data_IF_786737496519
#
_entry.id   IF_786737496519
#
_cell.length_a   1.000
_cell.length_b   1.000
_cell.length_c   1.000
_cell.angle_alpha   90.00
_cell.angle_beta   90.00
_cell.angle_gamma   90.00
#
_symmetry.space_group_name_H-M   'P 1'
#
loop_
_entity.id
_entity.type
_entity.pdbx_description
1 polymer ?
#
# COMPACT_ATOMS: atom_id res chain seq x y z
N UNK A 1 11.78 -11.92 -0.76
CA UNK A 1 10.97 -10.53 -0.20
C UNK A 1 12.63 -9.39 0.33
N UNK A 2 12.67 -8.34 0.06
CA UNK A 2 13.65 -7.29 0.51
C UNK A 2 13.27 -6.74 2.06
N UNK A 3 14.73 -6.83 2.68
CA UNK A 3 14.46 -6.40 4.32
C UNK A 3 13.91 -5.68 4.64
N UNK A 4 13.53 -4.40 3.98
CA UNK A 4 12.55 -3.27 4.18
C UNK A 4 11.30 -3.73 3.77
N UNK A 5 10.70 -4.86 3.09
CA UNK A 5 9.77 -5.22 2.69
C UNK A 5 9.28 -6.09 4.17
N UNK A 6 10.34 -6.50 4.37
CA UNK A 6 10.09 -8.03 5.84
C UNK A 6 9.65 -6.50 6.78
N UNK A 7 10.91 -5.93 6.93
CA UNK A 7 10.36 -4.61 8.34
C UNK A 7 9.24 -3.82 8.25
N UNK A 8 8.74 -3.50 7.04
CA UNK A 8 7.24 -3.20 6.97
C UNK A 8 6.16 -4.16 7.35
N UNK A 9 6.11 -4.82 6.72
CA UNK A 9 4.87 -6.24 7.11
C UNK A 9 5.03 -6.70 8.32
N UNK A 10 6.09 -6.89 8.83
CA UNK A 10 6.08 -7.35 10.33
C UNK A 10 5.80 -6.25 11.27
N UNK A 11 6.16 -4.76 10.72
CA UNK A 11 5.77 -3.91 11.89
C UNK A 11 4.10 -3.61 11.86
N UNK A 12 3.53 -3.39 10.39
CA UNK A 12 2.31 -3.73 10.44
C UNK A 12 1.62 -4.79 11.15
N UNK A 13 1.81 -6.34 10.71
CA UNK A 13 1.06 -7.40 10.96
C UNK A 13 1.20 -7.52 12.70
N UNK A 14 2.37 -6.92 12.96
CA UNK A 14 1.87 -6.99 14.76
C UNK A 14 1.10 -6.01 15.64
N UNK A 15 0.75 -4.60 14.39
CA UNK A 15 -0.17 -4.11 14.74
C UNK A 15 -1.76 -4.65 14.37
N UNK A 16 -1.86 -5.51 13.78
CA UNK A 16 -2.92 -6.10 13.27
C UNK A 16 -3.61 -7.26 14.26
N UNK A 17 -2.21 -7.93 15.29
CA UNK A 17 -2.53 -8.92 16.21
C UNK A 17 -2.85 -8.02 16.90
N UNK A 18 -2.06 -7.17 17.49
CA UNK A 18 -2.20 -6.21 18.65
C UNK A 18 -3.94 -5.46 18.30
N UNK A 19 -4.26 -5.03 17.46
CA UNK A 19 -5.46 -4.13 17.10
C UNK A 19 -6.90 -5.47 17.57
N UNK A 20 -6.48 -6.62 16.72
CA UNK A 20 -7.69 -8.11 16.79
C UNK A 20 -7.73 -8.63 18.57
N UNK A 21 -7.31 -7.85 19.39
CA UNK A 21 -7.46 -8.14 20.81
C UNK A 21 -8.17 -6.97 21.52
N UNK A 22 -8.08 -5.83 20.94
CA UNK A 22 -8.54 -4.37 21.42
C UNK A 22 -10.00 -4.47 21.67
N UNK A 23 -10.69 -4.08 22.52
CA UNK A 23 -11.82 -4.05 23.23
C UNK A 23 -12.54 -3.01 22.57
N UNK A 24 -11.98 -1.85 22.79
CA UNK A 24 -12.50 -0.68 22.53
C UNK A 24 -11.02 0.37 21.68
N UNK A 25 -12.10 0.86 20.96
CA UNK A 25 -11.88 2.28 19.88
C UNK A 25 -10.67 2.69 20.71
N UNK A 26 -10.47 3.24 21.33
CA UNK A 26 -9.28 4.16 22.29
C UNK A 26 -8.45 3.17 21.95
N UNK A 27 -8.24 1.92 22.56
CA UNK A 27 -7.06 0.93 22.68
C UNK A 27 -6.33 0.88 21.29
N UNK A 28 -6.85 0.58 20.02
CA UNK A 28 -7.18 0.72 18.44
C UNK A 28 -6.55 1.53 18.07
N UNK A 29 -6.54 3.09 18.59
CA UNK A 29 -6.11 4.31 18.29
C UNK A 29 -4.81 4.37 18.79
N UNK A 30 -4.62 3.72 20.24
CA UNK A 30 -3.32 3.55 20.71
C UNK A 30 -2.12 2.38 19.78
N UNK A 31 -3.13 1.72 19.42
CA UNK A 31 -2.15 0.46 18.44
C UNK A 31 -1.58 1.09 17.37
N UNK A 32 -2.92 1.94 16.88
CA UNK A 32 -2.34 2.50 15.37
C UNK A 32 -1.07 3.79 15.31
N UNK A 33 -1.25 4.48 16.21
CA UNK A 33 -0.20 5.42 16.60
C UNK A 33 1.32 5.05 16.91
N UNK A 34 1.59 3.75 17.85
CA UNK A 34 2.65 3.35 18.02
C UNK A 34 3.05 2.25 16.88
N UNK A 35 2.24 2.29 15.72
CA UNK A 35 2.91 1.25 14.98
C UNK A 35 3.16 2.34 13.67
N UNK A 36 2.36 3.70 13.42
CA UNK A 36 3.00 4.82 12.83
C UNK A 36 4.13 5.59 12.93
N UNK A 37 4.84 4.97 14.56
CA UNK A 37 6.22 5.24 15.23
C UNK A 37 6.66 4.46 14.92
N UNK A 38 6.50 3.26 15.03
CA UNK A 38 7.55 2.14 14.39
C UNK A 38 7.96 2.26 12.98
N UNK A 39 6.78 2.29 12.05
CA UNK A 39 7.53 2.64 10.61
C UNK A 39 8.05 3.36 9.86
N UNK A 40 8.00 4.38 11.24
CA UNK A 40 9.16 5.68 10.84
C UNK A 40 10.54 5.21 11.29
N UNK A 41 10.81 4.57 12.04
CA UNK A 41 11.99 3.96 12.66
C UNK A 41 12.35 3.37 11.41
N UNK A 42 11.81 1.72 11.21
CA UNK A 42 11.68 0.82 10.57
C UNK A 42 12.49 1.02 9.37
N UNK A 43 11.69 1.89 8.51
CA UNK A 43 11.61 2.07 7.26
C UNK A 43 11.65 3.65 6.86
N UNK A 44 13.14 4.06 6.40
CA UNK A 44 13.32 5.49 6.53
C UNK A 44 13.12 6.12 4.93
N UNK A 45 13.28 5.19 4.46
CA UNK A 45 13.49 5.21 2.52
C UNK A 45 12.01 5.37 2.19
N UNK A 46 10.96 6.11 1.40
CA UNK A 46 10.17 5.99 0.80
C UNK A 46 10.21 5.48 -0.65
N UNK A 47 11.83 5.50 -1.35
CA UNK A 47 11.82 4.45 -2.42
C UNK A 47 11.91 3.11 -2.10
N UNK A 48 10.71 1.93 -2.76
CA UNK A 48 10.25 0.92 -2.21
C UNK A 48 11.46 0.23 -4.05
N UNK A 49 11.83 -0.76 -3.67
CA UNK A 49 12.66 -1.53 -4.61
C UNK A 49 13.00 -2.97 -4.51
N UNK A 50 11.75 -3.76 -5.17
CA UNK A 50 11.92 -5.31 -6.05
C UNK A 50 11.36 -5.70 -5.15
N UNK A 51 10.06 -5.30 -3.60
CA UNK A 51 9.43 -6.30 -3.11
C UNK A 51 8.43 -6.76 -4.15
N UNK A 52 7.61 -7.86 -3.63
CA UNK A 52 7.16 -8.85 -4.04
C UNK A 52 5.59 -8.87 -3.23
N UNK A 53 4.57 -9.25 -3.90
CA UNK A 53 3.47 -9.54 -3.43
C UNK A 53 2.00 -10.11 -4.22
N UNK A 54 1.16 -10.26 -4.28
CA UNK A 54 -0.06 -11.08 -5.01
C UNK A 54 -0.95 -9.76 -5.94
N UNK A 55 -1.24 -9.67 -6.72
CA UNK A 55 -2.03 -8.77 -7.14
C UNK A 55 -3.55 -9.04 -6.90
N UNK A 56 -3.94 -7.94 -6.32
CA UNK A 56 -5.35 -7.57 -5.73
C UNK A 56 -6.25 -7.23 -6.05
N UNK A 57 -5.70 -6.02 -7.44
CA UNK A 57 -7.01 -5.00 -8.27
C UNK A 57 -6.10 -4.91 -9.39
N UNK A 58 -6.74 -4.88 -10.70
CA UNK A 58 -6.41 -4.37 -11.71
C UNK A 58 -7.81 -4.02 -12.65
N UNK A 59 -7.38 -2.73 -13.03
CA UNK A 59 -8.91 -1.96 -13.51
C UNK A 59 -8.67 -0.61 -13.89
N UNK A 60 -9.67 0.05 -14.39
CA UNK A 60 -9.68 1.16 -14.97
C UNK A 60 -10.38 2.09 -14.19
N UNK A 61 -10.22 3.66 -13.89
CA UNK A 61 -10.85 4.14 -13.74
C UNK A 61 -11.79 4.83 -14.69
N UNK A 62 -13.25 6.08 -14.46
CA UNK A 62 -13.50 6.96 -15.40
C UNK A 62 -12.99 7.00 -16.89
N UNK A 63 -11.74 8.00 -16.30
CA UNK A 63 -10.96 7.78 -17.13
C UNK A 63 -9.85 7.29 -18.23
N UNK A 64 -9.83 5.98 -17.70
CA UNK A 64 -9.42 5.07 -18.67
C UNK A 64 -8.03 4.85 -18.02
N UNK A 65 -8.03 5.29 -16.78
CA UNK A 65 -6.82 5.49 -15.88
C UNK A 65 -6.41 4.38 -15.65
N UNK A 66 -5.42 3.50 -15.04
CA UNK A 66 -5.10 2.20 -14.88
C UNK A 66 -5.16 2.14 -13.44
N UNK A 67 -6.16 1.58 -12.14
CA UNK A 67 -5.99 1.61 -10.90
C UNK A 67 -5.59 0.32 -10.36
N UNK A 68 -4.10 0.14 -9.65
CA UNK A 68 -3.58 -1.19 -9.44
C UNK A 68 -3.10 -1.48 -7.96
N UNK A 69 -3.25 -2.80 -7.38
CA UNK A 69 -3.12 -2.81 -6.18
C UNK A 69 -2.50 -4.44 -6.02
N UNK A 70 -1.24 -4.59 -5.21
CA UNK A 70 -0.40 -5.55 -4.76
C UNK A 70 -0.56 -5.70 -3.05
N UNK A 71 -1.38 -6.70 -2.69
CA UNK A 71 -1.36 -7.13 -1.52
C UNK A 71 0.24 -8.14 -1.61
N UNK A 72 0.64 -7.18 -0.39
CA UNK A 72 2.48 -7.57 -0.39
C UNK A 72 1.95 -8.22 1.16
N UNK A 73 1.45 -8.65 1.88
CA UNK A 73 1.18 -9.57 3.28
C UNK A 73 -0.31 -9.36 3.21
N UNK A 74 -1.14 -10.61 4.56
CA UNK A 74 -2.28 -10.83 4.92
C UNK A 74 -3.00 -9.65 4.76
N UNK A 75 -3.74 -8.78 4.43
CA UNK A 75 -4.63 -7.56 4.18
C UNK A 75 -4.09 -6.04 4.70
N UNK A 76 -2.51 -6.51 3.78
CA UNK A 76 -1.59 -5.44 4.25
C UNK A 76 -1.25 -5.09 2.35
N UNK A 77 -1.88 -3.99 2.12
CA UNK A 77 -1.59 -3.59 0.20
C UNK A 77 -1.34 -2.26 0.39
N UNK A 78 -0.46 -2.18 -1.07
CA UNK A 78 -0.14 -1.13 -1.01
C UNK A 78 -1.28 -0.95 -2.61
N UNK A 79 -1.22 0.63 -3.19
CA UNK A 79 -2.38 1.06 -4.68
C UNK A 79 -1.94 2.22 -5.03
N UNK A 80 -2.32 2.52 -5.92
CA UNK A 80 -2.81 3.91 -6.74
C UNK A 80 -4.08 4.32 -6.20
N UNK A 81 -4.07 5.21 -6.27
CA UNK A 81 -5.53 6.09 -6.24
C UNK A 81 -6.34 5.12 -7.30
N UNK A 82 -7.45 5.48 -7.02
CA UNK A 82 -8.67 4.47 -7.66
C UNK A 82 -9.22 5.74 -8.66
N UNK A 83 -9.71 7.17 -8.41
CA UNK A 83 -10.00 8.27 -9.10
C UNK A 83 -9.46 9.31 -9.22
N UNK A 84 -9.22 10.03 -10.70
CA UNK A 84 -8.21 11.22 -10.74
C UNK A 84 -8.27 12.26 -9.93
N UNK A 85 -9.29 12.93 -8.86
CA UNK A 85 -9.59 14.06 -8.03
C UNK A 85 -8.61 13.43 -6.77
N UNK A 86 -8.66 12.73 -6.08
CA UNK A 86 -7.86 11.98 -5.21
C UNK A 86 -6.40 11.72 -5.68
N UNK A 87 -6.08 11.83 -6.83
CA UNK A 87 -4.46 11.51 -7.38
C UNK A 87 -4.12 12.92 -7.99
N UNK A 88 -4.48 14.23 -7.55
CA UNK A 88 -3.84 15.35 -7.85
C UNK A 88 -2.71 15.65 -7.53
N UNK A 89 -2.69 15.13 -6.40
CA UNK A 89 -0.99 15.54 -5.42
C UNK A 89 -0.35 14.35 -5.78
N UNK A 90 -0.70 12.67 -5.79
CA UNK A 90 0.02 12.03 -5.94
C UNK A 90 0.78 11.22 -7.12
N UNK A 91 -0.13 11.29 -7.66
CA UNK A 91 -0.19 10.96 -9.56
C UNK A 91 0.24 9.68 -9.29
N UNK A 92 -0.64 8.79 -8.77
CA UNK A 92 -0.18 7.26 -9.21
C UNK A 92 -0.96 6.60 -9.52
N UNK A 93 -1.76 7.01 -10.83
CA UNK A 93 -2.52 6.34 -11.96
C UNK A 93 -1.95 6.25 -13.02
N UNK A 94 -1.79 4.74 -13.50
CA UNK A 94 -1.85 4.18 -14.92
C UNK A 94 -2.21 4.76 -15.65
N UNK A 95 -0.99 5.53 -16.73
CA UNK A 95 -1.18 6.22 -17.69
C UNK A 95 -1.28 5.45 -18.67
N UNK A 96 -2.52 5.25 -19.93
CA UNK A 96 -2.84 4.99 -20.71
C UNK A 96 -1.79 4.56 -21.79
N UNK A 97 -1.27 3.47 -22.51
CA UNK A 97 -0.56 3.28 -23.08
C UNK A 97 1.36 3.47 -22.80
N UNK A 98 1.10 4.06 -21.01
CA UNK A 98 2.39 3.11 -20.88
C UNK A 98 3.45 2.06 -20.28
N UNK A 99 4.47 2.35 -20.42
CA UNK A 99 4.85 0.74 -20.29
C UNK A 99 4.73 0.07 -18.97
N UNK A 100 4.45 0.69 -18.01
CA UNK A 100 3.98 0.70 -16.73
C UNK A 100 2.44 -0.32 -16.59
N UNK A 101 1.99 0.94 -17.34
CA UNK A 101 0.07 0.43 -17.70
C UNK A 101 0.27 -0.77 -18.72
N UNK A 102 0.85 -0.80 -19.81
CA UNK A 102 0.96 -2.35 -20.84
C UNK A 102 1.18 -3.48 -19.90
N UNK A 103 1.97 -3.27 -18.81
CA UNK A 103 2.49 -4.65 -17.53
C UNK A 103 1.66 -4.98 -16.62
N UNK A 104 1.22 -3.80 -16.63
CA UNK A 104 0.05 -3.61 -15.28
C UNK A 104 -1.23 -4.71 -16.21
N UNK A 105 -1.92 -4.36 -16.82
CA UNK A 105 -3.05 -4.61 -17.98
C UNK A 105 -2.91 -6.02 -18.35
N UNK A 106 -2.05 -6.94 -18.53
CA UNK A 106 -1.94 -8.32 -18.65
C UNK A 106 -1.52 -9.27 -17.27
N UNK A 107 -1.59 -8.92 -16.41
CA UNK A 107 -1.77 -9.19 -15.26
C UNK A 107 -3.13 -9.54 -14.70
N UNK A 108 -2.79 -10.83 -13.77
CA UNK A 108 -4.07 -11.31 -13.26
C UNK A 108 -4.57 -11.15 -11.54
N UNK A 109 -5.49 -10.94 -11.25
CA UNK A 109 -5.49 -11.38 -9.75
C UNK A 109 -5.46 -12.48 -9.54
N UNK A 110 -4.34 -12.23 -8.38
CA UNK A 110 -3.95 -13.77 -7.56
C UNK A 110 -2.72 -13.99 -7.95
N UNK A 111 -1.96 -13.44 -9.24
CA UNK A 111 -1.09 -13.62 -9.70
C UNK A 111 0.19 -12.74 -8.77
N UNK A 112 1.67 -13.35 -8.52
CA UNK A 112 2.58 -12.81 -7.87
C UNK A 112 3.16 -12.06 -9.01
N UNK A 113 3.80 -10.79 -8.44
CA UNK A 113 4.57 -10.08 -8.82
C UNK A 113 5.33 -9.21 -7.78
N UNK A 114 6.78 -8.54 -9.03
CA UNK A 114 7.80 -7.87 -7.90
C UNK A 114 7.48 -6.88 -8.88
N UNK A 115 7.74 -5.62 -7.96
CA UNK A 115 7.48 -4.32 -8.43
C UNK A 115 8.26 -3.04 -7.17
N UNK A 116 8.83 -2.41 -8.25
CA UNK A 116 9.54 -0.49 -7.44
C UNK A 116 8.64 0.08 -7.63
N UNK A 117 8.70 1.18 -6.98
CA UNK A 117 8.07 2.56 -6.72
C UNK A 117 8.62 3.55 -5.50
N UNK A 118 7.04 4.29 -5.02
CA UNK A 118 8.10 5.48 -3.78
C UNK A 118 6.34 5.16 -3.15
N UNK A 119 6.55 5.03 -1.76
CA UNK A 119 5.27 5.27 -0.89
C UNK A 119 5.19 7.09 -0.69
N UNK A 120 4.31 7.43 -0.30
CA UNK A 120 4.28 9.21 0.57
C UNK A 120 4.28 8.99 2.03
N UNK A 121 5.11 10.52 2.41
CA UNK A 121 4.85 10.16 3.30
C UNK A 121 3.31 10.71 4.03
N UNK A 122 2.84 10.42 5.19
CA UNK A 122 1.43 10.31 6.04
C UNK A 122 1.86 12.04 6.23
N UNK A 123 0.19 12.25 6.44
CA UNK A 123 0.20 13.72 7.34
C UNK A 123 -0.29 13.84 9.17
N UNK A 124 0.31 14.61 9.71
CA UNK A 124 0.19 14.49 11.06
C UNK A 124 0.79 13.55 12.03
N UNK A 125 0.28 12.47 12.10
CA UNK A 125 0.80 11.19 13.18
C UNK A 125 1.28 10.30 12.34
N UNK A 126 0.86 10.27 11.11
CA UNK A 126 0.81 9.08 9.69
C UNK A 126 2.02 9.20 9.29
N UNK A 127 2.71 7.66 9.63
CA UNK A 127 4.41 8.01 8.65
C UNK A 127 4.47 7.76 7.10
N UNK A 128 3.45 7.07 7.06
CA UNK A 128 2.74 6.55 5.11
C UNK A 128 1.70 6.72 5.13
N UNK A 129 1.58 7.51 4.06
CA UNK A 129 0.35 8.35 2.88
C UNK A 129 -0.94 6.78 3.47
N UNK A 130 -1.76 6.59 3.91
CA UNK A 130 -2.65 5.51 4.17
C UNK A 130 -4.32 6.20 4.12
N UNK A 131 -4.74 5.05 3.02
CA UNK A 131 -6.47 5.62 2.55
C UNK A 131 -7.28 4.76 2.81
N UNK A 132 -7.35 3.77 3.96
CA UNK A 132 -8.44 3.01 4.39
C UNK A 132 -9.58 4.14 5.63
N UNK A 133 -10.85 2.97 5.61
CA UNK A 133 -11.79 3.58 6.08
C UNK A 133 -12.27 3.40 6.72
N UNK A 134 -12.21 4.10 7.95
CA UNK A 134 -12.30 4.02 9.74
C UNK A 134 -11.24 3.15 10.33
N UNK A 135 -10.98 3.60 11.54
CA UNK A 135 -9.88 3.00 12.78
C UNK A 135 -9.79 1.40 12.35
N UNK A 136 -10.98 0.33 12.40
CA UNK A 136 -10.61 -0.90 11.86
C UNK A 136 -9.80 -1.07 10.86
N UNK A 137 -10.34 -0.56 10.10
CA UNK A 137 -9.65 -0.65 8.08
C UNK A 137 -8.74 -0.13 8.47
N UNK A 138 -7.83 0.61 8.64
CA UNK A 138 -6.40 1.20 9.08
C UNK A 138 -5.57 0.26 9.71
N UNK A 139 -6.77 -0.78 10.72
CA UNK A 139 -5.14 -1.67 11.14
C UNK A 139 -5.73 -3.28 10.89
N UNK A 140 -6.98 -3.43 10.21
CA UNK A 140 -7.03 -4.95 9.87
C UNK A 140 -6.26 -4.86 8.46
N UNK A 141 -6.86 -3.51 7.52
CA UNK A 141 -6.69 -4.11 6.04
C UNK A 141 -6.30 -2.77 5.59
N UNK A 142 -4.71 -2.06 6.15
CA UNK A 142 -4.73 -0.86 5.18
C UNK A 142 -4.24 -0.74 3.93
N UNK A 143 -4.40 0.46 3.94
CA UNK A 143 -4.24 0.24 2.38
C UNK A 143 -3.37 2.35 2.21
N UNK A 144 -2.26 1.26 1.73
CA UNK A 144 -1.04 2.76 1.34
C UNK A 144 -0.86 3.22 0.41
N UNK A 145 -0.74 4.15 -0.25
CA UNK A 145 -0.98 4.93 -0.96
C UNK A 145 0.46 4.88 -1.73
N UNK A 146 0.89 4.37 -3.20
CA UNK A 146 1.77 3.93 -3.77
C UNK A 146 1.97 4.79 -5.14
N UNK A 147 3.23 5.26 -5.69
CA UNK A 147 3.34 5.06 -6.83
C UNK A 147 4.32 4.46 -7.81
N UNK A 148 4.08 3.25 -8.29
CA UNK A 148 4.59 2.18 -8.97
C UNK A 148 5.26 2.86 -10.17
N UNK A 149 6.76 2.09 -10.06
CA UNK A 149 7.86 2.61 -11.21
C UNK A 149 8.49 1.04 -12.03
N UNK A 150 8.18 0.47 -11.40
CA UNK A 150 8.58 -1.36 -12.05
C UNK A 150 7.23 -2.03 -11.79
N UNK A 151 7.10 -3.29 -12.87
CA UNK A 151 6.47 -4.22 -12.66
C UNK A 151 7.15 -5.12 -13.32
N UNK A 152 7.16 -6.92 -12.48
CA UNK A 152 7.89 -7.84 -13.25
C UNK A 152 7.14 -8.90 -12.93
N UNK A 153 6.08 -9.69 -13.89
CA UNK A 153 5.49 -10.80 -13.49
C UNK A 153 6.34 -11.58 -13.30
N UNK A 154 5.78 -12.90 -11.53
CA UNK A 154 6.42 -13.28 -11.24
C UNK A 154 5.64 -15.36 -11.41
#
# INVERSE_FOLDING_TARGET
MPADEAAFVSVVAAAQKEAGKADNDMQRGGVKAKRDQALCQAVTSLGVHEWVGTVKQIAANSDGKGVFAVEISKGITVKTWNNSLSDIVHNTLLQPGSPLFNTASILKKGQSVKFSGSLFRGTGADCFYESSLGLRGKLMDPEFIFRFSSLTPM
#
